data_IF_593404558572
#
_entry.id   IF_593404558572
#
_cell.length_a   1.000
_cell.length_b   1.000
_cell.length_c   1.000
_cell.angle_alpha   90.00
_cell.angle_beta   90.00
_cell.angle_gamma   90.00
#
_symmetry.space_group_name_H-M   'P 1'
#
loop_
_entity.id
_entity.type
_entity.pdbx_description
1 polymer ?
#
# COMPACT_ATOMS: atom_id res chain seq x y z
N UNK A 1 23.03 -14.26 -11.15
CA UNK A 1 21.39 -14.87 -10.42
C UNK A 1 22.14 -15.84 -9.98
N UNK A 2 23.31 -17.08 -9.95
CA UNK A 2 23.77 -17.62 -9.00
C UNK A 2 24.48 -17.57 -7.55
N UNK A 3 24.66 -16.15 -7.22
CA UNK A 3 25.02 -16.03 -6.16
C UNK A 3 24.30 -15.66 -5.54
N UNK A 4 22.83 -15.18 -5.51
CA UNK A 4 21.62 -14.66 -4.61
C UNK A 4 21.26 -16.09 -4.55
N UNK A 5 20.78 -17.35 -5.53
CA UNK A 5 20.20 -18.45 -4.95
C UNK A 5 20.84 -19.54 -4.15
N UNK A 6 22.08 -18.94 -3.96
CA UNK A 6 23.59 -20.00 -2.61
C UNK A 6 22.85 -18.58 -1.56
N UNK A 7 22.76 -17.60 -1.22
CA UNK A 7 22.77 -17.48 -0.29
C UNK A 7 21.11 -17.56 0.30
N UNK A 8 20.09 -17.57 -0.39
CA UNK A 8 18.81 -17.65 0.12
C UNK A 8 18.59 -19.70 0.60
N UNK A 9 18.96 -20.06 -0.30
CA UNK A 9 19.62 -21.38 0.32
C UNK A 9 20.10 -21.47 1.63
N UNK A 10 21.17 -21.12 1.59
CA UNK A 10 22.18 -21.29 2.95
C UNK A 10 21.36 -20.44 4.25
N UNK A 11 20.21 -19.81 3.81
CA UNK A 11 19.33 -19.35 4.85
C UNK A 11 18.29 -20.10 5.03
N UNK A 12 18.13 -21.15 4.50
CA UNK A 12 16.86 -21.94 4.74
C UNK A 12 17.28 -23.46 5.26
N UNK A 13 18.57 -23.33 5.17
CA UNK A 13 19.17 -24.82 6.10
C UNK A 13 19.40 -24.30 7.62
N UNK A 14 19.27 -22.96 8.23
CA UNK A 14 19.70 -22.96 9.55
C UNK A 14 18.09 -23.19 10.02
N UNK A 15 16.63 -22.97 9.47
CA UNK A 15 15.55 -22.94 10.20
C UNK A 15 15.28 -23.88 10.35
N UNK A 16 15.92 -25.20 9.85
CA UNK A 16 15.54 -26.66 9.82
C UNK A 16 15.83 -27.23 11.28
N UNK A 17 16.34 -26.96 11.99
CA UNK A 17 16.92 -27.41 13.54
C UNK A 17 16.01 -27.25 14.91
N UNK A 18 15.12 -26.46 14.59
CA UNK A 18 13.85 -26.77 16.20
C UNK A 18 12.53 -27.13 15.80
N UNK A 19 12.15 -27.64 14.92
CA UNK A 19 10.63 -27.99 15.32
C UNK A 19 10.34 -29.04 15.52
N UNK A 20 10.53 -29.55 16.84
CA UNK A 20 10.09 -30.66 17.60
C UNK A 20 9.74 -29.91 19.30
N UNK A 21 8.76 -29.65 19.43
CA UNK A 21 8.10 -29.65 20.78
C UNK A 21 6.61 -29.51 20.41
N UNK A 22 5.87 -30.30 20.70
CA UNK A 22 4.13 -30.32 21.08
C UNK A 22 4.00 -30.66 21.99
N UNK A 23 3.82 -29.02 22.82
CA UNK A 23 3.34 -28.46 23.82
C UNK A 23 1.93 -28.16 23.67
N UNK A 24 0.68 -28.88 24.48
CA UNK A 24 -0.43 -28.59 24.45
C UNK A 24 -1.14 -26.99 24.93
N UNK A 25 -1.92 -26.94 23.92
CA UNK A 25 -2.92 -26.13 24.18
C UNK A 25 -2.78 -25.50 25.49
N UNK A 26 -3.17 -24.51 26.12
CA UNK A 26 -3.26 -24.29 27.59
C UNK A 26 -5.08 -23.63 27.82
N UNK A 27 -5.46 -24.77 28.26
CA UNK A 27 -7.32 -24.12 28.33
C UNK A 27 -6.91 -23.00 29.20
N UNK A 28 -7.27 -21.84 28.14
CA UNK A 28 -7.48 -20.28 29.04
C UNK A 28 -8.64 -19.84 29.71
N UNK A 29 -9.52 -20.86 29.93
CA UNK A 29 -10.91 -19.99 30.44
C UNK A 29 -10.99 -19.76 31.85
N UNK A 30 -10.01 -20.25 33.18
CA UNK A 30 -9.02 -19.90 33.90
C UNK A 30 -8.33 -18.93 34.53
N UNK A 31 -8.06 -18.01 34.23
CA UNK A 31 -7.68 -16.64 35.15
C UNK A 31 -7.72 -15.40 34.83
N UNK A 32 -8.55 -14.53 35.32
CA UNK A 32 -8.96 -13.13 34.88
C UNK A 32 -7.73 -12.45 34.88
N UNK A 33 -6.87 -11.73 34.20
CA UNK A 33 -5.59 -11.21 34.86
C UNK A 33 -6.08 -9.83 33.73
N UNK A 34 -7.20 -8.76 34.50
CA UNK A 34 -7.47 -7.72 34.10
C UNK A 34 -5.82 -7.19 33.92
N UNK A 35 -5.79 -6.88 32.22
CA UNK A 35 -4.66 -6.10 32.23
C UNK A 35 -5.57 -4.77 31.91
N UNK A 36 -5.37 -4.05 32.48
CA UNK A 36 -5.66 -2.37 32.46
C UNK A 36 -5.34 -2.27 30.47
N UNK A 37 -7.12 -1.70 30.07
CA UNK A 37 -6.54 -1.71 28.87
C UNK A 37 -5.87 -0.39 27.83
N UNK A 38 -4.98 -1.77 27.57
CA UNK A 38 -3.83 -1.48 26.29
C UNK A 38 -5.42 -1.94 25.64
N UNK A 39 -5.51 -1.01 24.77
CA UNK A 39 -6.68 -1.07 23.42
C UNK A 39 -5.80 -1.93 22.54
N UNK A 40 -5.01 -2.69 22.72
CA UNK A 40 -4.82 -3.91 21.69
C UNK A 40 -6.74 -4.42 21.39
N UNK A 41 -7.19 -3.44 19.87
CA UNK A 41 -8.19 -3.93 19.37
C UNK A 41 -7.91 -5.49 19.40
N UNK A 42 -8.47 -6.40 20.30
CA UNK A 42 -8.28 -7.85 20.17
C UNK A 42 -10.21 -8.12 20.31
N UNK A 43 -10.58 -8.22 19.08
CA UNK A 43 -11.69 -9.05 19.25
C UNK A 43 -13.00 -8.25 19.45
N UNK A 44 -13.38 -7.15 19.16
CA UNK A 44 -14.04 -6.62 19.22
C UNK A 44 -14.48 -6.98 18.23
N UNK A 45 -15.88 -7.89 18.00
CA UNK A 45 -16.25 -8.66 16.79
C UNK A 45 -17.06 -7.87 16.27
N UNK A 46 -16.25 -8.12 15.02
CA UNK A 46 -16.12 -7.22 13.71
C UNK A 46 -17.48 -6.43 13.16
N UNK A 47 -18.67 -7.43 13.82
CA UNK A 47 -19.94 -7.03 13.42
C UNK A 47 -20.54 -6.01 14.47
N UNK A 48 -20.23 -5.47 15.64
CA UNK A 48 -20.59 -4.67 17.19
C UNK A 48 -19.47 -3.24 16.62
N UNK A 49 -18.90 -2.99 16.03
CA UNK A 49 -17.93 -2.04 15.66
C UNK A 49 -19.14 -1.55 14.50
N UNK A 50 -18.67 -2.24 13.56
CA UNK A 50 -19.70 -2.05 12.19
C UNK A 50 -21.10 -1.48 12.35
N UNK A 51 -21.81 -1.82 12.87
CA UNK A 51 -23.34 -1.76 13.29
C UNK A 51 -23.36 -0.86 14.78
N UNK A 52 -22.44 -0.26 15.21
CA UNK A 52 -22.24 0.63 15.80
C UNK A 52 -21.51 2.25 15.21
N UNK A 53 -21.20 1.76 14.24
CA UNK A 53 -20.94 3.11 13.43
C UNK A 53 -21.55 3.07 12.52
N UNK A 54 -21.82 4.92 12.32
CA UNK A 54 -22.98 5.47 11.95
C UNK A 54 -22.62 5.72 10.57
N UNK A 55 -21.09 5.03 9.88
CA UNK A 55 -20.30 5.41 9.05
C UNK A 55 -20.75 4.10 8.08
N UNK A 56 -20.80 4.26 6.69
CA UNK A 56 -20.38 3.28 5.37
C UNK A 56 -18.95 2.62 5.94
N UNK A 57 -18.33 1.39 7.10
CA UNK A 57 -16.98 1.05 6.95
C UNK A 57 -16.99 -0.29 7.12
N UNK A 58 -16.47 -0.81 5.94
CA UNK A 58 -15.53 -2.51 6.01
C UNK A 58 -14.50 -2.60 6.32
N UNK A 59 -14.42 -3.37 7.77
CA UNK A 59 -12.75 -3.66 8.14
C UNK A 59 -12.39 -5.12 7.40
N UNK A 60 -11.67 -5.15 7.17
CA UNK A 60 -10.64 -6.40 6.81
C UNK A 60 -9.57 -7.00 7.34
N UNK A 61 -9.38 -7.85 7.84
CA UNK A 61 -8.05 -8.30 8.47
C UNK A 61 -7.10 -9.72 8.00
N UNK A 62 -6.23 -9.47 8.29
CA UNK A 62 -4.84 -10.62 8.01
C UNK A 62 -5.41 -11.82 6.59
N UNK A 63 -6.17 -12.83 7.39
CA UNK A 63 -6.84 -14.05 6.90
C UNK A 63 -7.93 -13.70 5.34
N UNK A 64 -8.20 -12.08 5.75
CA UNK A 64 -9.03 -11.84 3.98
C UNK A 64 -8.17 -11.59 3.02
N UNK A 65 -7.05 -11.03 3.19
CA UNK A 65 -5.75 -10.13 2.45
C UNK A 65 -4.83 -11.76 1.53
N UNK A 66 -5.00 -12.50 3.00
CA UNK A 66 -4.24 -13.83 2.58
C UNK A 66 -5.35 -14.92 1.79
N UNK A 67 -6.30 -14.91 2.02
CA UNK A 67 -7.12 -15.76 1.23
C UNK A 67 -7.02 -15.09 -0.36
N UNK A 68 -7.13 -13.78 -0.43
CA UNK A 68 -7.78 -13.10 -1.71
C UNK A 68 -6.26 -12.64 -1.84
N UNK A 69 -5.10 -13.05 -1.78
CA UNK A 69 -3.45 -12.17 -2.53
C UNK A 69 -3.90 -12.21 -4.02
N UNK A 70 -3.74 -11.19 -4.57
CA UNK A 70 -3.74 -10.80 -5.68
C UNK A 70 -2.37 -9.94 -6.38
N UNK A 71 -2.33 -9.59 -7.52
CA UNK A 71 -1.01 -9.45 -8.28
C UNK A 71 -0.79 -7.86 -7.07
N UNK A 72 -1.41 -7.41 -7.03
CA UNK A 72 -1.50 -6.05 -6.06
C UNK A 72 -2.27 -5.91 -5.16
N UNK A 73 -2.67 -4.99 -4.03
CA UNK A 73 -3.34 -4.71 -2.99
C UNK A 73 -4.83 -3.75 -3.26
N UNK A 74 -4.64 -3.22 -4.83
CA UNK A 74 -6.16 -2.88 -5.34
C UNK A 74 -6.94 -4.28 -5.54
N UNK A 75 -6.26 -4.87 -6.46
CA UNK A 75 -6.86 -6.02 -6.81
C UNK A 75 -7.13 -7.02 -5.72
N UNK A 76 -6.20 -7.21 -4.90
CA UNK A 76 -7.05 -8.05 -3.04
C UNK A 76 -7.88 -7.82 -2.54
N UNK A 77 -8.38 -6.17 -3.03
CA UNK A 77 -9.39 -5.64 -2.20
C UNK A 77 -11.16 -5.58 -3.51
N UNK A 78 -10.27 -5.98 -4.86
CA UNK A 78 -11.81 -5.83 -5.70
C UNK A 78 -12.64 -6.95 -5.11
N UNK A 79 -12.74 -7.57 -4.77
CA UNK A 79 -13.70 -8.43 -3.81
C UNK A 79 -14.40 -7.53 -2.82
N UNK A 80 -14.15 -6.36 -2.68
CA UNK A 80 -15.10 -5.52 -1.78
C UNK A 80 -16.44 -4.66 -2.24
N UNK A 81 -17.59 -4.80 -1.81
CA UNK A 81 -18.55 -4.16 -2.27
C UNK A 81 -18.08 -2.96 -2.56
N UNK A 82 -18.24 -1.74 -3.85
CA UNK A 82 -18.01 -1.14 -4.24
C UNK A 82 -16.60 -0.57 -4.18
N UNK A 83 -15.66 -1.36 -3.98
CA UNK A 83 -14.63 -1.43 -4.64
C UNK A 83 -13.78 -2.23 -5.35
N UNK A 84 -12.99 -1.26 -6.32
CA UNK A 84 -12.69 -1.84 -8.11
C UNK A 84 -11.14 -1.40 -7.68
N UNK A 85 -10.27 -2.29 -8.61
CA UNK A 85 -9.00 -2.13 -9.20
C UNK A 85 -9.20 -1.15 -11.01
N UNK A 86 -8.49 -0.42 -11.18
CA UNK A 86 -7.74 0.14 -11.86
C UNK A 86 -6.82 -0.68 -12.04
N UNK A 87 -6.64 -2.01 -13.14
CA UNK A 87 -5.82 -2.77 -13.51
C UNK A 87 -4.89 -2.55 -14.41
N UNK A 88 -3.59 -1.53 -14.69
CA UNK A 88 -2.40 -1.13 -15.79
C UNK A 88 -1.85 -2.78 -16.24
N UNK A 89 -1.66 -3.09 -15.36
CA UNK A 89 -0.81 -4.51 -15.75
C UNK A 89 -1.25 -5.69 -14.40
N UNK A 90 -0.36 -7.05 -14.93
CA UNK A 90 -0.55 -8.28 -13.92
C UNK A 90 -0.04 -7.33 -12.35
N UNK A 91 1.03 -7.25 -11.68
CA UNK A 91 1.19 -6.05 -10.78
C UNK A 91 1.21 -5.05 -10.43
N UNK A 92 0.44 -4.33 -11.32
CA UNK A 92 0.04 -2.72 -10.91
C UNK A 92 -1.02 -2.04 -11.17
N UNK A 93 -1.73 -1.48 -9.96
CA UNK A 93 -3.33 -1.13 -10.07
C UNK A 93 -3.47 -0.02 -9.63
N UNK A 94 -4.23 0.43 -8.46
CA UNK A 94 -5.04 1.66 -8.32
C UNK A 94 -6.41 1.55 -7.69
N UNK A 95 -7.01 1.56 -6.41
CA UNK A 95 -8.38 1.32 -6.24
C UNK A 95 -8.79 2.33 -6.95
N UNK A 96 -10.28 1.98 -6.84
CA UNK A 96 -11.46 2.78 -6.98
C UNK A 96 -12.33 2.45 -6.14
N UNK A 97 -13.24 3.57 -5.46
CA UNK A 97 -14.10 3.55 -4.85
C UNK A 97 -15.78 4.29 -5.60
N UNK A 98 -16.54 3.44 -5.76
CA UNK A 98 -18.29 3.58 -5.97
C UNK A 98 -17.94 4.91 -7.71
N UNK A 99 -16.59 4.19 -8.23
CA UNK A 99 -16.14 4.69 -9.50
C UNK A 99 -15.58 5.75 -9.57
N UNK A 100 -15.10 6.33 -8.36
CA UNK A 100 -14.23 7.40 -7.98
C UNK A 100 -12.98 6.76 -7.93
N UNK A 101 -11.84 7.28 -8.77
CA UNK A 101 -10.03 6.46 -8.20
C UNK A 101 -9.46 8.31 -8.73
N UNK A 102 -8.18 8.40 -8.99
CA UNK A 102 -6.87 8.74 -8.47
C UNK A 102 -6.81 9.58 -7.20
N UNK A 103 -7.41 11.15 -7.65
CA UNK A 103 -6.96 12.36 -6.73
C UNK A 103 -8.62 12.42 -6.23
N UNK A 104 -9.46 11.47 -6.15
CA UNK A 104 -10.90 11.23 -5.66
C UNK A 104 -11.09 10.71 -4.42
N UNK A 105 -9.77 9.60 -4.08
CA UNK A 105 -9.90 8.72 -2.96
C UNK A 105 -8.24 8.74 -2.06
N UNK A 106 -8.69 8.64 -0.84
CA UNK A 106 -7.30 8.51 -0.36
C UNK A 106 -6.77 7.09 0.25
N UNK A 107 -5.69 6.88 0.21
CA UNK A 107 -5.28 5.88 0.95
C UNK A 107 -4.54 6.73 2.01
N UNK A 108 -4.42 5.86 3.06
CA UNK A 108 -3.16 6.38 4.01
C UNK A 108 -2.50 5.11 4.68
N UNK A 109 -1.63 5.14 5.48
CA UNK A 109 -0.73 4.45 6.40
C UNK A 109 -0.55 4.54 7.42
N UNK A 110 -1.08 3.76 8.32
CA UNK A 110 -1.31 4.29 9.67
C UNK A 110 -2.08 6.17 9.89
N UNK A 111 -2.82 5.76 9.33
CA UNK A 111 -3.70 7.65 9.81
C UNK A 111 -2.93 8.82 9.15
N UNK A 112 -1.11 8.34 8.26
CA UNK A 112 -0.99 9.10 7.36
C UNK A 112 -1.32 9.24 6.04
N UNK A 113 -1.47 10.17 5.12
CA UNK A 113 -1.91 10.24 3.93
C UNK A 113 -0.43 9.53 2.89
N UNK A 114 -0.96 8.65 1.78
CA UNK A 114 -0.02 7.94 1.09
C UNK A 114 0.25 9.16 0.00
N UNK A 115 1.30 9.65 -0.08
CA UNK A 115 1.80 10.66 -0.82
C UNK A 115 2.63 10.32 -2.06
N UNK A 116 1.83 8.98 -3.29
CA UNK A 116 2.37 8.65 -4.29
C UNK A 116 2.09 9.47 -5.72
N UNK A 117 2.35 9.13 -6.60
CA UNK A 117 2.00 10.17 -7.64
C UNK A 117 0.89 9.28 -8.47
N UNK A 118 -0.12 9.16 -8.10
CA UNK A 118 -1.14 8.47 -9.04
C UNK A 118 -2.06 9.21 -9.41
N UNK A 119 -1.63 10.35 -10.16
CA UNK A 119 -2.69 11.27 -11.17
C UNK A 119 -2.91 10.61 -12.38
N UNK A 120 -1.85 9.59 -12.89
CA UNK A 120 -1.97 9.11 -14.22
C UNK A 120 -2.57 7.87 -14.36
N UNK A 121 -3.19 7.42 -15.42
CA UNK A 121 -3.84 5.87 -15.11
C UNK A 121 -2.74 4.93 -15.32
N UNK A 122 -1.51 5.12 -15.59
CA UNK A 122 -0.40 4.46 -15.46
C UNK A 122 0.24 4.24 -14.50
N UNK A 123 -0.01 5.11 -13.51
CA UNK A 123 0.39 4.95 -12.30
C UNK A 123 0.21 3.69 -10.72
N UNK A 124 0.64 3.22 -10.20
CA UNK A 124 0.21 2.43 -9.70
C UNK A 124 -0.25 2.64 -8.21
N UNK A 125 -0.47 1.91 -6.93
CA UNK A 125 -0.42 2.15 -5.82
C UNK A 125 1.03 1.86 -4.77
N UNK A 126 1.54 1.88 -4.53
CA UNK A 126 3.17 1.74 -3.80
C UNK A 126 3.03 1.02 -2.73
N UNK A 127 2.70 0.42 -2.14
CA UNK A 127 2.16 -0.40 -0.66
C UNK A 127 2.61 -2.31 -0.84
N UNK A 128 3.24 -2.26 -0.38
CA UNK A 128 3.92 -3.67 -0.19
C UNK A 128 2.65 -4.01 0.89
N UNK A 129 1.76 -4.78 0.21
CA UNK A 129 0.51 -5.30 0.68
C UNK A 129 0.97 -6.75 1.65
N UNK A 130 2.10 -7.00 1.95
CA UNK A 130 2.39 -8.14 2.93
C UNK A 130 2.95 -7.68 4.01
N UNK A 131 3.02 -6.38 4.19
CA UNK A 131 3.37 -5.70 5.56
C UNK A 131 1.90 -5.02 5.91
N UNK A 132 0.73 -5.33 5.38
CA UNK A 132 -0.67 -4.95 5.51
C UNK A 132 -0.70 -5.58 6.78
N UNK A 133 -1.90 -5.59 8.12
CA UNK A 133 -2.20 -6.24 8.82
C UNK A 133 -3.70 -6.34 8.96
N UNK A 134 -4.08 -5.00 8.85
CA UNK A 134 -5.28 -5.04 8.37
C UNK A 134 -6.15 -3.56 7.28
N UNK A 135 -6.99 -3.41 6.99
CA UNK A 135 -7.70 -2.48 6.43
C UNK A 135 -9.03 -1.88 6.73
N UNK A 136 -9.30 -1.03 6.76
CA UNK A 136 -10.68 -0.34 6.97
C UNK A 136 -10.67 0.71 5.51
N UNK A 137 -12.07 0.10 4.72
CA UNK A 137 -12.50 1.35 3.92
C UNK A 137 -14.06 1.81 4.42
N UNK A 138 -13.44 3.54 4.06
CA UNK A 138 -14.70 3.87 4.94
C UNK A 138 -14.94 4.89 3.37
N UNK A 139 -16.27 4.82 2.86
CA UNK A 139 -17.37 5.31 2.09
C UNK A 139 -18.16 6.27 2.61
N UNK A 140 -18.66 7.52 2.04
CA UNK A 140 -19.39 8.74 2.42
C UNK A 140 -19.13 9.63 3.23
N UNK A 141 -19.89 10.50 3.97
CA UNK A 141 -19.23 11.85 4.44
C UNK A 141 -18.45 12.11 5.42
N UNK A 142 -18.14 10.63 6.12
CA UNK A 142 -16.79 10.30 7.21
C UNK A 142 -15.75 10.69 6.30
N UNK A 143 -15.55 10.23 5.15
CA UNK A 143 -14.48 10.22 4.56
C UNK A 143 -13.75 11.68 4.36
N UNK A 144 -14.86 12.46 4.18
CA UNK A 144 -14.21 14.10 4.62
C UNK A 144 -13.12 14.62 5.79
N UNK A 145 -13.17 13.65 6.85
CA UNK A 145 -12.22 13.85 8.15
C UNK A 145 -10.66 13.68 7.50
N UNK A 146 -10.44 13.32 5.71
CA UNK A 146 -9.22 12.86 5.38
C UNK A 146 -9.17 13.73 4.21
N UNK A 147 -9.19 14.99 4.60
CA UNK A 147 -9.49 16.23 3.51
C UNK A 147 -10.46 16.12 1.91
N UNK A 148 -10.24 16.90 1.37
CA UNK A 148 -10.88 17.41 0.61
C UNK A 148 -10.95 16.03 -0.84
N UNK A 149 -9.88 15.19 -1.20
CA UNK A 149 -9.61 14.10 -1.89
C UNK A 149 -10.21 13.00 -1.64
N UNK A 150 -10.67 12.98 -0.40
CA UNK A 150 -11.87 11.80 -0.04
C UNK A 150 -13.07 11.77 -0.08
N UNK A 151 -13.17 12.34 -1.30
CA UNK A 151 -14.46 12.69 -1.62
C UNK A 151 -15.30 10.94 -2.39
N UNK A 152 -14.56 10.18 -3.20
CA UNK A 152 -14.97 9.00 -3.26
C UNK A 152 -14.84 8.12 -1.75
N UNK A 153 -14.07 8.30 -1.40
CA UNK A 153 -13.91 7.40 -0.12
C UNK A 153 -12.41 6.92 0.43
N UNK A 154 -12.01 6.58 1.50
CA UNK A 154 -10.82 6.35 2.06
C UNK A 154 -10.25 4.78 2.42
N UNK A 155 -9.16 4.46 1.79
CA UNK A 155 -8.41 3.63 2.33
C UNK A 155 -7.93 3.50 3.38
N UNK A 156 -7.68 3.22 4.50
CA UNK A 156 -6.69 3.22 5.65
C UNK A 156 -6.14 1.55 5.67
N UNK A 157 -4.47 1.63 5.74
CA UNK A 157 -3.62 0.64 5.86
C UNK A 157 -3.63 1.02 6.90
N UNK A 158 -3.31 -0.41 7.86
CA UNK A 158 -2.91 -0.47 9.45
C UNK A 158 -1.52 -1.76 9.25
N UNK A 159 -0.68 -0.93 9.82
CA UNK A 159 0.57 -1.55 10.26
C UNK A 159 0.34 -1.85 11.71
N UNK A 160 -0.34 -2.02 12.02
CA UNK A 160 -0.55 -1.73 13.42
C UNK A 160 -0.37 -3.33 15.01
N UNK A 161 0.22 -4.25 14.40
CA UNK A 161 0.38 -5.45 15.38
C UNK A 161 1.37 -5.41 15.86
N UNK A 162 1.32 -5.77 17.08
CA UNK A 162 2.32 -5.60 18.10
C UNK A 162 2.54 -6.92 18.32
N UNK A 163 3.82 -7.44 18.58
CA UNK A 163 4.29 -9.00 18.43
C UNK A 163 4.08 -9.23 20.43
N UNK A 164 3.88 -10.60 20.27
CA UNK A 164 3.17 -11.07 21.89
C UNK A 164 4.49 -11.52 22.34
N UNK A 165 5.50 -11.83 21.34
CA UNK A 165 6.45 -13.07 22.01
C UNK A 165 8.11 -12.12 21.44
N UNK A 166 8.93 -12.46 22.37
CA UNK A 166 10.01 -11.90 22.56
C UNK A 166 11.28 -11.92 20.70
N UNK A 167 10.35 -13.47 19.71
CA UNK A 167 10.53 -13.81 18.64
C UNK A 167 9.57 -13.91 18.21
N UNK A 168 8.90 -13.73 16.69
CA UNK A 168 8.31 -14.12 16.04
C UNK A 168 8.90 -14.16 14.42
N UNK A 169 8.82 -14.99 13.73
CA UNK A 169 8.68 -15.22 12.19
C UNK A 169 7.94 -15.33 11.09
N UNK A 170 7.81 -14.98 9.46
CA UNK A 170 6.30 -15.16 8.93
C UNK A 170 7.51 -15.41 7.63
N UNK A 171 6.81 -16.31 6.86
CA UNK A 171 7.60 -16.48 5.53
C UNK A 171 6.47 -16.89 4.79
N UNK A 172 6.32 -16.17 3.35
CA UNK A 172 5.22 -16.70 2.61
C UNK A 172 5.57 -16.19 1.12
N UNK A 173 5.40 -18.15 0.08
CA UNK A 173 6.03 -17.79 -1.17
C UNK A 173 4.67 -18.16 -1.59
N UNK A 174 4.49 -17.04 -2.45
CA UNK A 174 3.18 -17.28 -3.59
C UNK A 174 3.67 -17.31 -5.19
N UNK A 175 2.92 -18.07 -5.75
CA UNK A 175 3.24 -18.56 -7.56
C UNK A 175 1.96 -18.11 -8.38
N UNK A 176 2.11 -17.55 -9.81
CA UNK A 176 0.74 -17.50 -10.37
C UNK A 176 1.24 -18.11 -11.83
N UNK A 177 0.59 -19.02 -12.29
CA UNK A 177 0.74 -19.23 -13.79
C UNK A 177 0.64 -18.03 -14.72
N UNK A 178 -0.45 -17.82 -14.86
CA UNK A 178 -0.64 -16.77 -15.61
C UNK A 178 0.71 -15.70 -16.27
N UNK A 179 1.17 -14.92 -15.28
CA UNK A 179 2.63 -14.15 -15.62
C UNK A 179 3.50 -14.84 -15.21
N UNK A 180 3.63 -16.16 -14.38
CA UNK A 180 4.96 -16.83 -14.12
C UNK A 180 5.22 -16.04 -12.91
N UNK A 181 4.03 -15.31 -11.98
CA UNK A 181 4.61 -14.55 -10.78
C UNK A 181 5.45 -15.52 -10.17
N UNK A 182 6.56 -15.18 -9.40
CA UNK A 182 7.12 -15.56 -8.22
C UNK A 182 7.29 -14.93 -7.16
N UNK A 183 6.98 -14.90 -6.07
CA UNK A 183 7.02 -13.77 -4.51
C UNK A 183 7.61 -14.50 -3.38
N UNK A 184 8.37 -14.03 -2.86
CA UNK A 184 8.63 -14.24 -1.26
C UNK A 184 8.60 -13.36 -0.57
N UNK A 185 7.69 -13.33 0.78
CA UNK A 185 7.65 -12.05 1.74
C UNK A 185 8.24 -13.07 3.03
N UNK A 186 8.90 -12.44 3.43
CA UNK A 186 9.39 -12.49 5.17
C UNK A 186 9.38 -11.08 5.86
N UNK A 187 9.24 -11.79 7.13
CA UNK A 187 8.79 -10.89 8.58
C UNK A 187 8.99 -11.44 9.46
N UNK A 188 9.68 -10.58 10.34
CA UNK A 188 10.57 -10.82 11.59
C UNK A 188 10.29 -9.43 12.82
N UNK A 189 9.44 -10.77 13.48
CA UNK A 189 9.58 -9.32 14.77
C UNK A 189 9.50 -9.87 16.31
N UNK A 190 9.45 -8.95 17.21
CA UNK A 190 9.71 -9.59 18.48
C UNK A 190 9.43 -8.07 19.24
N UNK A 191 8.67 -8.67 20.60
CA UNK A 191 8.90 -7.67 22.06
C UNK A 191 9.47 -8.42 22.90
N UNK A 192 10.16 -7.69 23.67
CA UNK A 192 10.53 -7.44 25.56
C UNK A 192 10.37 -6.31 26.18
N UNK A 193 9.45 -6.66 26.82
CA UNK A 193 9.11 -5.74 27.70
C UNK A 193 8.19 -4.70 26.70
N UNK A 194 8.73 -3.11 27.32
CA UNK A 194 7.47 -2.00 26.11
C UNK A 194 8.38 -1.98 25.15
N UNK A 195 9.09 -2.49 24.55
CA UNK A 195 10.31 -2.33 23.40
C UNK A 195 9.90 -3.69 22.37
N UNK A 196 9.33 -2.75 21.20
CA UNK A 196 9.16 -3.93 20.30
C UNK A 196 9.79 -3.36 18.91
N UNK A 197 9.92 -4.48 17.75
CA UNK A 197 10.63 -4.53 16.36
C UNK A 197 9.81 -5.18 15.47
N UNK A 198 9.87 -4.70 14.28
CA UNK A 198 9.04 -5.30 13.04
C UNK A 198 10.28 -5.04 12.22
N UNK A 199 10.68 -6.43 11.09
CA UNK A 199 11.38 -6.41 9.99
C UNK A 199 10.95 -7.18 8.66
N UNK A 200 10.63 -6.27 7.93
CA UNK A 200 9.85 -6.90 6.23
C UNK A 200 11.03 -6.86 5.16
N UNK A 201 11.30 -7.80 4.41
CA UNK A 201 11.45 -7.91 2.87
C UNK A 201 10.21 -8.68 2.29
N UNK A 202 10.17 -7.94 1.13
CA UNK A 202 9.37 -8.58 0.00
C UNK A 202 9.99 -8.33 -1.48
N UNK A 203 9.96 -9.52 -2.07
CA UNK A 203 10.87 -9.53 -3.48
C UNK A 203 9.67 -10.47 -4.42
N UNK A 204 9.03 -9.58 -5.33
CA UNK A 204 8.54 -10.45 -6.37
C UNK A 204 8.87 -10.01 -7.86
N UNK A 205 8.48 -11.02 -8.61
CA UNK A 205 9.33 -10.76 -9.89
C UNK A 205 8.45 -11.84 -11.46
N UNK A 206 7.95 -11.34 -12.01
CA UNK A 206 7.11 -11.84 -12.68
C UNK A 206 7.26 -11.10 -14.49
N UNK A 207 6.61 -12.04 -15.28
CA UNK A 207 6.67 -12.51 -16.75
C UNK A 207 5.96 -11.50 -17.35
N UNK A 208 5.99 -11.67 -18.17
CA UNK A 208 4.14 -10.96 -19.23
C UNK A 208 3.61 -12.11 -19.01
N UNK A 209 2.41 -11.60 -19.11
CA UNK A 209 0.86 -12.06 -18.82
C UNK A 209 0.54 -12.50 -19.99
N UNK A 210 -0.64 -13.44 -19.59
CA UNK A 210 -1.09 -14.29 -20.99
C UNK A 210 -2.48 -13.03 -20.54
N UNK A 211 -3.32 -13.43 -22.05
CA UNK A 211 -4.51 -13.02 -22.30
C UNK A 211 -5.45 -14.27 -22.73
N UNK A 212 -6.70 -14.00 -22.79
CA UNK A 212 -7.77 -15.12 -23.43
C UNK A 212 -7.54 -15.33 -25.35
N UNK A 213 -6.91 -14.09 -25.60
CA UNK A 213 -7.14 -13.44 -27.29
C UNK A 213 -5.44 -14.19 -28.07
N UNK A 214 -5.66 -15.25 -28.84
CA UNK A 214 -4.90 -14.94 -29.94
C UNK A 214 -3.61 -14.13 -30.23
N UNK A 215 -4.92 -13.11 -30.43
CA UNK A 215 -4.60 -12.09 -31.56
C UNK A 215 -5.45 -10.58 -30.82
N UNK A 216 -4.56 -9.47 -31.09
CA UNK A 216 -5.55 -7.72 -30.50
C UNK A 216 -5.64 -7.40 -31.74
N UNK A 217 -6.63 -6.61 -31.87
CA UNK A 217 -6.95 -5.80 -32.89
C UNK A 217 -6.45 -4.00 -32.54
N UNK A 218 -5.56 -3.76 -33.57
CA UNK A 218 -4.84 -2.31 -32.92
C UNK A 218 -5.08 -1.61 -34.44
N UNK A 219 -6.48 -0.36 -34.02
CA UNK A 219 -6.75 0.07 -35.30
C UNK A 219 -7.41 -0.85 -36.22
N UNK A 220 -7.12 -1.04 -37.53
CA UNK A 220 -7.58 -2.23 -38.61
C UNK A 220 -6.54 -3.24 -38.64
N UNK A 221 -5.58 -3.66 -37.88
CA UNK A 221 -4.41 -4.52 -37.65
C UNK A 221 -4.99 -5.34 -36.91
N UNK A 222 -4.99 -6.90 -36.99
CA UNK A 222 -4.92 -7.79 -36.23
C UNK A 222 -3.64 -8.04 -35.89
N UNK A 223 -3.06 -8.37 -34.56
CA UNK A 223 -1.23 -8.44 -34.48
C UNK A 223 -1.78 -10.01 -33.74
N UNK A 224 -1.02 -10.95 -33.87
CA UNK A 224 -0.92 -12.26 -33.42
C UNK A 224 -0.18 -12.27 -32.38
N UNK A 225 -0.67 -12.87 -30.99
CA UNK A 225 0.16 -12.97 -30.18
C UNK A 225 0.91 -13.80 -30.15
N UNK A 226 2.40 -13.68 -29.31
CA UNK A 226 2.99 -15.33 -29.21
C UNK A 226 2.71 -15.31 -27.91
N UNK A 227 2.44 -17.03 -28.15
CA UNK A 227 1.86 -17.78 -26.82
C UNK A 227 0.93 -17.09 -25.81
N UNK A 228 -0.07 -16.08 -26.61
CA UNK A 228 -1.15 -15.13 -26.28
C UNK A 228 -0.71 -14.42 -24.88
N UNK A 229 1.04 -14.28 -25.45
CA UNK A 229 1.27 -13.09 -24.02
C UNK A 229 1.38 -11.26 -24.41
N UNK A 230 0.86 -10.47 -23.67
CA UNK A 230 1.14 -9.43 -24.02
C UNK A 230 2.64 -9.03 -23.84
N UNK A 231 3.49 -8.30 -25.00
CA UNK A 231 5.12 -8.40 -24.41
C UNK A 231 5.33 -7.37 -23.73
N UNK A 232 6.49 -7.03 -23.12
CA UNK A 232 6.71 -6.39 -21.72
C UNK A 232 6.02 -5.37 -20.80
N UNK A 233 5.17 -6.66 -20.41
CA UNK A 233 4.51 -6.25 -18.98
C UNK A 233 5.07 -6.95 -17.71
N UNK A 234 6.03 -7.59 -18.25
CA UNK A 234 6.86 -8.24 -17.06
C UNK A 234 7.37 -7.30 -15.67
N UNK A 235 7.46 -7.33 -15.06
CA UNK A 235 7.82 -6.68 -13.51
C UNK A 235 8.36 -7.04 -12.54
N UNK A 236 8.92 -6.21 -11.55
CA UNK A 236 9.27 -6.97 -10.19
C UNK A 236 9.49 -5.53 -9.46
N UNK A 237 9.50 -5.83 -8.00
CA UNK A 237 8.87 -5.63 -7.22
C UNK A 237 10.19 -5.74 -5.27
N UNK A 238 10.74 -5.02 -4.78
CA UNK A 238 11.43 -5.18 -3.59
C UNK A 238 11.26 -4.11 -2.78
N UNK A 239 10.75 -4.53 -1.84
CA UNK A 239 9.91 -3.89 -0.78
C UNK A 239 10.57 -4.42 0.67
N UNK A 240 11.46 -2.97 1.39
CA UNK A 240 11.91 -3.68 2.44
C UNK A 240 11.12 -2.53 3.78
N UNK A 241 11.19 -2.95 5.16
CA UNK A 241 10.50 -2.18 6.09
C UNK A 241 11.46 -2.28 7.73
N UNK A 242 10.97 -1.41 8.36
CA UNK A 242 11.62 -1.93 9.10
C UNK A 242 11.22 -0.94 10.83
N UNK A 243 10.35 -1.69 11.53
CA UNK A 243 9.73 -1.09 12.68
C UNK A 243 10.50 -0.94 13.91
N UNK A 244 10.44 0.28 14.72
CA UNK A 244 10.83 0.13 16.28
C UNK A 244 9.85 0.86 17.09
N UNK A 245 9.32 0.24 18.00
CA UNK A 245 7.75 1.04 18.84
C UNK A 245 8.02 0.81 20.19
N UNK A 246 7.92 1.69 21.04
CA UNK A 246 7.24 1.68 22.61
C UNK A 246 6.09 1.62 22.87
N UNK A 247 5.60 0.25 23.87
CA UNK A 247 4.53 0.13 24.28
C UNK A 247 4.46 0.40 25.76
N UNK A 248 4.06 1.81 26.31
CA UNK A 248 3.76 2.12 27.55
C UNK A 248 2.32 2.15 28.31
N UNK A 249 2.30 2.36 29.86
CA UNK A 249 0.64 2.37 30.04
C UNK A 249 -0.14 3.34 29.57
N UNK A 250 0.71 4.57 29.38
CA UNK A 250 -0.66 5.61 28.42
C UNK A 250 0.43 6.28 27.42
N UNK A 251 1.36 5.73 26.97
CA UNK A 251 2.33 6.76 25.87
C UNK A 251 2.75 4.87 24.82
N UNK A 252 1.95 5.06 23.72
CA UNK A 252 2.58 4.46 22.78
C UNK A 252 3.37 5.26 21.55
N UNK A 253 4.13 5.09 20.90
CA UNK A 253 4.58 5.24 19.67
C UNK A 253 5.55 4.46 19.13
N UNK A 254 5.23 4.47 17.61
CA UNK A 254 5.97 3.54 16.27
C UNK A 254 6.76 4.30 15.56
N UNK A 255 8.20 4.25 15.23
CA UNK A 255 8.72 4.79 14.19
C UNK A 255 9.04 3.77 13.04
N UNK A 256 8.71 3.73 11.81
CA UNK A 256 8.54 3.21 10.51
C UNK A 256 9.54 3.47 9.32
N UNK A 257 10.48 3.19 9.26
CA UNK A 257 11.20 3.59 7.80
C UNK A 257 10.82 2.34 6.62
N UNK A 258 9.76 2.54 5.68
CA UNK A 258 9.80 1.56 4.58
C UNK A 258 10.41 2.51 3.27
N UNK A 259 10.86 0.95 2.43
CA UNK A 259 11.09 1.78 0.84
C UNK A 259 10.65 0.65 -0.23
N UNK A 260 9.83 1.18 -1.41
CA UNK A 260 9.20 0.54 -2.08
C UNK A 260 9.56 0.48 -3.25
N UNK A 261 10.29 -0.37 -4.26
CA UNK A 261 10.82 -0.44 -5.37
C UNK A 261 10.25 -1.51 -6.79
N UNK A 262 9.46 -1.00 -7.25
CA UNK A 262 8.90 -1.30 -8.65
C UNK A 262 9.72 -0.84 -9.83
N UNK A 263 9.91 -1.84 -10.87
CA UNK A 263 9.69 -1.55 -12.39
C UNK A 263 9.02 -2.54 -13.17
N UNK A 264 8.16 -2.02 -13.78
CA UNK A 264 7.59 -2.69 -14.66
C UNK A 264 7.27 -1.85 -16.18
N UNK A 265 7.47 -2.91 -17.20
CA UNK A 265 7.37 -2.78 -18.48
C UNK A 265 5.49 -2.26 -18.92
N UNK A 266 5.02 -1.59 -19.93
CA UNK A 266 4.03 -1.78 -20.50
C UNK A 266 4.12 -1.39 -21.64
N UNK A 267 2.84 -2.79 -21.78
CA UNK A 267 2.50 -2.72 -23.64
C UNK A 267 2.70 -1.50 -24.42
N UNK A 268 3.25 -1.61 -25.31
CA UNK A 268 4.00 -0.10 -26.10
C UNK A 268 3.08 0.93 -26.45
N UNK A 269 1.64 0.55 -26.49
CA UNK A 269 0.27 1.07 -26.83
C UNK A 269 -0.35 1.75 -25.61
N UNK A 270 0.44 1.39 -24.37
CA UNK A 270 -0.52 1.81 -22.99
C UNK A 270 0.18 3.32 -22.98
N UNK A 271 0.98 3.66 -23.97
CA UNK A 271 1.53 5.38 -23.74
C UNK A 271 1.51 5.75 -25.03
N UNK A 272 -0.10 5.53 -26.02
CA UNK A 272 -0.02 6.41 -27.25
C UNK A 272 1.04 6.40 -28.43
N UNK A 273 1.98 5.69 -28.10
CA UNK A 273 3.24 5.10 -28.90
C UNK A 273 3.05 4.56 -30.38
N UNK A 274 3.02 4.38 -31.72
CA UNK A 274 2.55 3.67 -32.90
C UNK A 274 3.75 2.59 -32.02
N UNK A 275 2.42 0.97 -32.01
CA UNK A 275 3.09 -0.09 -32.16
C UNK A 275 3.42 -0.41 -33.36
N UNK A 276 5.06 -1.14 -33.53
CA UNK A 276 5.72 -1.13 -34.16
C UNK A 276 5.66 -3.04 -34.39
N UNK A 277 5.47 -3.75 -35.55
CA UNK A 277 5.33 -5.01 -35.41
C UNK A 277 6.42 -5.68 -34.59
N UNK A 278 7.50 -5.47 -34.78
CA UNK A 278 8.89 -5.61 -34.10
C UNK A 278 8.59 -5.59 -32.90
N UNK A 279 7.52 -4.47 -31.74
CA UNK A 279 7.49 -4.39 -30.49
C UNK A 279 6.64 -5.69 -29.71
N UNK A 280 5.91 -5.92 -30.77
CA UNK A 280 5.22 -7.00 -30.49
C UNK A 280 5.61 -8.47 -30.54
N UNK A 281 6.32 -8.59 -31.08
CA UNK A 281 7.67 -10.04 -31.54
C UNK A 281 8.70 -10.06 -31.09
N UNK A 282 9.07 -9.78 -30.32
CA UNK A 282 10.37 -9.52 -30.01
C UNK A 282 11.38 -9.58 -28.52
N UNK A 283 10.78 -10.70 -27.86
CA UNK A 283 11.14 -10.50 -26.65
C UNK A 283 12.39 -11.37 -26.62
N UNK A 284 13.45 -11.58 -26.16
CA UNK A 284 14.44 -12.48 -25.64
C UNK A 284 13.90 -13.36 -24.63
N UNK A 285 13.47 -12.74 -23.39
CA UNK A 285 12.64 -13.49 -22.52
C UNK A 285 11.59 -12.92 -22.32
N UNK A 286 10.09 -13.57 -22.21
CA UNK A 286 9.04 -13.51 -21.01
C UNK A 286 9.53 -12.19 -19.40
N UNK A 287 10.34 -12.02 -18.97
CA UNK A 287 11.10 -11.38 -18.22
C UNK A 287 11.94 -9.95 -18.58
N UNK A 288 11.71 -9.93 -19.89
CA UNK A 288 12.53 -8.75 -20.53
C UNK A 288 11.20 -7.60 -19.68
N UNK A 289 12.35 -6.50 -19.70
CA UNK A 289 11.36 -5.28 -19.26
C UNK A 289 12.09 -4.52 -20.16
N UNK A 290 11.68 -4.04 -21.53
CA UNK A 290 11.86 -3.03 -22.35
C UNK A 290 11.36 -1.87 -22.05
N UNK A 291 12.13 -1.24 -23.38
CA UNK A 291 10.68 0.64 -22.99
C UNK A 291 9.46 0.36 -23.74
N UNK A 292 8.42 0.94 -23.42
CA UNK A 292 8.37 1.64 -22.29
C UNK A 292 8.25 0.95 -20.98
N UNK A 293 9.13 1.58 -20.51
CA UNK A 293 9.02 1.04 -18.51
C UNK A 293 8.88 1.90 -17.65
N UNK A 294 7.97 2.03 -16.04
CA UNK A 294 8.87 2.79 -15.02
C UNK A 294 9.07 2.17 -14.18
N UNK A 295 9.89 3.20 -13.53
CA UNK A 295 10.74 2.73 -12.49
C UNK A 295 10.26 3.91 -11.13
N UNK A 296 10.25 3.14 -10.06
CA UNK A 296 9.48 4.02 -8.63
C UNK A 296 10.48 3.62 -7.88
N UNK A 297 10.99 4.37 -7.11
CA UNK A 297 11.17 4.31 -5.42
C UNK A 297 10.42 4.74 -4.94
N UNK A 298 9.93 4.62 -3.47
CA UNK A 298 9.25 5.20 -2.16
C UNK A 298 9.77 4.77 -1.16
N UNK A 299 10.48 5.80 -0.49
CA UNK A 299 11.06 6.03 0.66
C UNK A 299 9.83 6.66 1.76
N UNK A 300 9.36 6.04 2.42
CA UNK A 300 8.66 6.65 3.63
C UNK A 300 9.37 6.08 5.19
N UNK A 301 8.98 7.39 5.85
CA UNK A 301 9.56 7.44 7.79
C UNK A 301 8.51 8.27 7.84
N UNK A 302 8.24 7.29 8.96
CA UNK A 302 6.54 7.82 9.78
C UNK A 302 6.75 7.60 11.09
N UNK A 303 6.34 8.29 12.22
CA UNK A 303 5.88 8.05 13.57
C UNK A 303 4.87 8.24 13.86
N UNK A 304 4.19 7.47 14.51
CA UNK A 304 2.85 7.36 14.84
C UNK A 304 2.85 7.52 16.25
N UNK A 305 2.15 8.17 16.96
CA UNK A 305 2.15 8.22 18.83
C UNK A 305 1.31 8.41 19.50
N UNK A 306 0.73 8.23 20.29
CA UNK A 306 -0.63 7.78 21.15
C UNK A 306 -0.38 8.33 22.48
N UNK A 307 -1.33 9.06 22.93
CA UNK A 307 -0.80 9.23 24.31
C UNK A 307 -2.06 9.25 25.35
N UNK A 308 -2.93 8.45 26.15
CA UNK A 308 -3.84 8.50 27.27
C UNK A 308 -3.97 9.47 28.25
N UNK A 309 -4.41 10.02 28.38
CA UNK A 309 -4.45 11.32 29.80
C UNK A 309 -6.38 11.48 30.15
N UNK A 310 -6.51 10.64 31.23
CA UNK A 310 -7.56 10.53 32.12
C UNK A 310 -8.44 10.16 30.48
N UNK A 311 -9.60 10.51 30.14
CA UNK A 311 -10.73 9.95 29.14
C UNK A 311 -10.37 10.69 27.81
N UNK A 312 -8.82 11.08 27.70
CA UNK A 312 -8.52 11.40 26.63
C UNK A 312 -7.60 11.04 25.84
N UNK A 313 -7.58 10.33 24.26
CA UNK A 313 -6.82 9.67 23.58
C UNK A 313 -6.16 11.07 22.71
N UNK A 314 -4.75 11.02 22.71
CA UNK A 314 -4.11 11.60 21.81
C UNK A 314 -3.47 11.13 20.98
N UNK A 315 -3.35 11.74 19.36
CA UNK A 315 -3.10 10.55 18.30
C UNK A 315 -1.90 11.76 17.65
N UNK A 316 -0.41 11.39 17.38
CA UNK A 316 -0.01 12.36 16.36
C UNK A 316 1.01 11.34 15.50
N UNK A 317 0.89 12.18 14.42
CA UNK A 317 1.38 11.78 13.44
C UNK A 317 2.69 12.79 13.34
N UNK A 318 3.77 12.05 12.46
CA UNK A 318 4.94 13.13 11.78
C UNK A 318 5.54 11.89 10.79
N UNK A 319 5.35 12.29 9.39
CA UNK A 319 6.26 11.54 8.68
C UNK A 319 6.77 12.76 7.21
N UNK A 320 7.85 11.92 6.77
CA UNK A 320 8.73 12.41 5.59
C UNK A 320 8.67 11.29 4.36
N UNK A 321 8.10 11.68 3.41
CA UNK A 321 7.90 10.74 2.27
C UNK A 321 8.80 11.14 1.02
N UNK A 322 9.63 10.46 0.06
CA UNK A 322 9.97 10.82 -0.81
C UNK A 322 9.74 9.83 -1.76
N UNK A 323 8.72 10.25 -3.10
CA UNK A 323 8.68 9.55 -3.87
C UNK A 323 9.65 9.74 -5.03
N UNK A 324 10.29 8.89 -5.97
CA UNK A 324 11.30 9.05 -7.15
C UNK A 324 10.71 8.18 -8.26
N UNK A 325 10.14 8.95 -9.33
CA UNK A 325 9.29 7.96 -10.64
C UNK A 325 10.06 8.61 -11.69
N UNK A 326 10.53 7.71 -12.44
CA UNK A 326 11.05 7.38 -13.82
C UNK A 326 9.92 6.80 -14.81
N UNK A 327 9.95 7.49 -15.89
CA UNK A 327 9.09 6.71 -17.24
C UNK A 327 9.95 6.92 -18.20
N UNK A 328 10.43 5.72 -18.87
CA UNK A 328 11.39 5.68 -20.08
C UNK A 328 10.42 5.07 -21.35
N UNK A 329 10.78 5.76 -22.22
CA UNK A 329 10.32 5.66 -23.75
C UNK A 329 10.86 5.52 -24.64
N UNK A 330 10.65 5.05 -25.55
CA UNK A 330 11.51 5.56 -26.99
C UNK A 330 11.44 6.88 -27.09
N UNK A 331 12.87 7.50 -27.43
CA UNK A 331 12.72 8.86 -28.04
C UNK A 331 12.05 9.11 -29.28
N UNK A 332 10.64 9.79 -29.17
CA UNK A 332 10.25 9.92 -30.40
C UNK A 332 10.14 11.27 -30.91
N UNK A 333 10.35 12.05 -31.81
CA UNK A 333 9.78 13.55 -32.54
C UNK A 333 8.04 13.62 -32.48
N UNK A 334 7.73 14.61 -31.67
CA UNK A 334 6.72 14.70 -31.15
C UNK A 334 6.44 16.24 -32.22
N UNK A 335 5.61 16.60 -33.22
CA UNK A 335 5.63 17.53 -34.36
C UNK A 335 6.79 17.92 -35.15
N UNK A 336 6.89 19.19 -34.70
CA UNK A 336 8.05 19.67 -34.98
C UNK A 336 8.84 19.86 -34.45
N UNK A 337 9.17 19.08 -33.32
CA UNK A 337 10.15 19.22 -32.30
C UNK A 337 11.33 18.21 -32.46
N UNK A 338 12.66 18.40 -31.87
CA UNK A 338 13.93 17.56 -32.32
C UNK A 338 13.71 15.91 -32.04
N UNK A 339 13.68 15.25 -32.20
CA UNK A 339 14.24 13.91 -31.44
C UNK A 339 14.53 13.95 -30.32
N UNK A 340 14.02 13.65 -29.15
CA UNK A 340 15.33 13.65 -27.50
C UNK A 340 16.41 12.76 -28.00
N UNK A 341 17.53 12.63 -27.08
CA UNK A 341 18.79 12.76 -26.95
C UNK A 341 18.89 11.40 -26.63
N UNK A 342 17.80 11.20 -25.24
CA UNK A 342 18.01 9.79 -24.57
C UNK A 342 16.62 9.23 -24.11
N UNK A 343 16.15 7.83 -23.22
CA UNK A 343 15.29 7.48 -22.87
C UNK A 343 14.26 8.20 -21.99
N UNK A 344 14.78 9.22 -20.93
CA UNK A 344 14.01 9.39 -20.10
C UNK A 344 12.87 10.44 -20.18
N UNK A 345 11.69 9.93 -20.54
CA UNK A 345 10.59 10.83 -20.83
C UNK A 345 10.26 11.77 -19.69
N UNK A 346 10.08 11.17 -18.47
CA UNK A 346 9.73 11.59 -17.50
C UNK A 346 10.00 11.27 -16.18
N UNK A 347 10.37 12.06 -15.50
CA UNK A 347 11.35 12.07 -14.02
C UNK A 347 10.17 13.35 -12.97
N UNK A 348 9.85 12.38 -11.95
CA UNK A 348 8.97 13.09 -11.01
C UNK A 348 10.27 12.84 -9.55
N UNK A 349 10.33 14.02 -8.80
CA UNK A 349 10.36 13.74 -7.66
C UNK A 349 10.31 14.55 -6.80
N UNK A 350 9.46 13.88 -5.95
CA UNK A 350 8.25 14.56 -5.19
C UNK A 350 9.04 14.29 -3.73
N UNK A 351 8.30 15.49 -2.70
CA UNK A 351 8.87 15.18 -1.23
C UNK A 351 7.47 15.25 -0.55
N UNK A 352 7.14 14.80 0.36
CA UNK A 352 6.28 15.40 1.11
C UNK A 352 6.55 14.92 2.65
N UNK A 353 6.43 16.29 3.31
CA UNK A 353 6.32 16.47 4.60
C UNK A 353 4.85 16.75 5.34
N UNK A 354 4.68 15.65 6.13
CA UNK A 354 3.33 15.99 7.07
C UNK A 354 3.56 15.93 8.62
N UNK A 355 2.59 16.88 9.49
CA UNK A 355 2.68 16.35 10.88
C UNK A 355 0.82 16.93 11.09
N UNK A 356 1.02 15.98 12.14
CA UNK A 356 -0.57 15.79 13.00
C UNK A 356 -0.68 15.63 13.84
N UNK A 357 -1.95 16.67 14.65
CA UNK A 357 -2.04 15.80 16.12
C UNK A 357 -3.61 15.88 16.04
N UNK A 358 -4.06 15.04 16.75
CA UNK A 358 -5.39 14.85 17.16
C UNK A 358 -6.05 14.58 18.43
N UNK A 359 -7.37 14.80 19.04
CA UNK A 359 -8.16 14.68 20.44
C UNK A 359 -9.05 13.44 19.85
N UNK A 360 -9.37 12.61 20.93
CA UNK A 360 -10.46 11.66 20.98
C UNK A 360 -11.30 11.45 22.56
N UNK A 361 -12.44 12.30 22.76
CA UNK A 361 -12.43 12.44 24.76
C UNK A 361 -14.15 11.83 24.15
N UNK A 362 -14.36 10.86 25.61
CA UNK A 362 -15.49 10.99 26.16
C UNK A 362 -16.06 11.12 26.93
N UNK A 363 -17.30 12.59 26.43
CA UNK A 363 -17.28 13.26 27.55
C UNK A 363 -18.83 13.08 28.30
N UNK A 364 -19.20 12.83 29.32
CA UNK A 364 -20.54 12.72 29.89
C UNK A 364 -20.98 11.20 29.65
N UNK A 365 -20.28 10.66 28.71
CA UNK A 365 -20.65 9.05 28.81
C UNK A 365 -21.54 9.56 27.14
N UNK A 366 -22.12 10.50 26.70
CA UNK A 366 -22.77 10.83 25.44
C UNK A 366 -22.06 11.12 24.22
N UNK A 367 -21.22 12.13 24.81
CA UNK A 367 -20.42 12.87 23.43
C UNK A 367 -19.10 12.40 22.86
N UNK A 368 -18.96 11.37 21.87
CA UNK A 368 -17.45 11.16 21.42
C UNK A 368 -16.61 12.49 20.52
N UNK A 369 -16.48 13.01 21.19
CA UNK A 369 -15.71 14.04 20.60
C UNK A 369 -14.48 13.87 19.73
N UNK A 370 -14.40 13.89 18.50
CA UNK A 370 -12.72 14.12 17.95
C UNK A 370 -12.39 15.12 17.25
N UNK A 371 -11.19 15.69 17.42
CA UNK A 371 -10.84 17.04 16.78
C UNK A 371 -9.26 16.82 16.50
N UNK A 372 -8.76 17.62 15.82
CA UNK A 372 -7.50 17.21 15.50
C UNK A 372 -7.47 18.89 14.06
N UNK A 373 -5.65 18.54 13.83
CA UNK A 373 -5.44 19.47 12.79
C UNK A 373 -3.91 18.87 12.30
N UNK A 374 -3.84 19.36 11.16
CA UNK A 374 -2.45 18.09 10.41
C UNK A 374 -1.93 19.79 9.25
N UNK A 375 -0.85 19.39 8.91
CA UNK A 375 -0.20 20.04 8.36
C UNK A 375 0.36 19.49 7.55
N UNK A 376 0.78 19.81 5.54
CA UNK A 376 1.01 19.11 5.19
C UNK A 376 2.49 20.24 3.44
N UNK A 377 3.49 19.80 3.81
CA UNK A 377 4.35 20.51 3.26
C UNK A 377 4.94 19.37 1.87
N UNK A 378 5.17 19.56 0.71
CA UNK A 378 5.04 18.95 -0.51
C UNK A 378 6.06 19.81 -1.81
N UNK A 379 6.72 19.38 -2.21
CA UNK A 379 7.41 20.02 -3.65
C UNK A 379 7.84 19.07 -4.21
N UNK A 380 7.70 19.02 -5.69
CA UNK A 380 7.60 18.06 -7.11
C UNK A 380 8.73 18.89 -7.75
N UNK A 381 9.61 18.15 -8.36
CA UNK A 381 10.86 18.35 -9.39
C UNK A 381 10.25 17.57 -10.55
N UNK A 382 10.27 17.96 -11.50
CA UNK A 382 10.03 17.01 -12.76
C UNK A 382 12.12 16.80 -13.64
N UNK A 383 12.16 16.29 -14.43
CA UNK A 383 12.90 15.85 -15.44
C UNK A 383 12.52 15.09 -16.27
N UNK A 384 13.95 15.04 -17.39
CA UNK A 384 13.12 14.30 -18.63
C UNK A 384 12.81 14.91 -19.40
N UNK A 385 12.38 14.52 -20.99
CA UNK A 385 12.11 15.69 -22.08
C UNK A 385 10.38 15.44 -22.24
N UNK A 386 9.27 15.19 -21.70
CA UNK A 386 8.17 15.40 -21.67
C UNK A 386 7.77 15.68 -20.20
N UNK A 387 6.91 16.35 -20.21
CA UNK A 387 6.14 16.69 -18.70
C UNK A 387 5.00 16.61 -18.89
N UNK A 388 3.95 16.40 -17.65
CA UNK A 388 2.65 16.65 -17.91
C UNK A 388 2.11 17.69 -16.88
N UNK A 389 2.51 17.27 -15.61
CA UNK A 389 2.86 17.78 -14.47
C UNK A 389 3.96 19.08 -14.13
N UNK A 390 3.97 20.74 -13.47
CA UNK A 390 5.00 20.86 -13.90
C UNK A 390 5.86 21.07 -12.00
N UNK A 391 7.14 21.64 -12.02
CA UNK A 391 7.35 21.93 -10.58
C UNK A 391 6.45 22.78 -9.75
N UNK A 392 6.07 21.93 -8.57
CA UNK A 392 5.53 22.96 -8.20
C UNK A 392 5.72 22.63 -6.44
N UNK A 393 5.03 23.46 -5.40
CA UNK A 393 5.17 23.58 -4.23
C UNK A 393 4.23 24.17 -3.44
N UNK A 394 3.57 23.10 -2.16
CA UNK A 394 2.54 23.29 -2.06
C UNK A 394 2.10 23.31 -0.73
N UNK A 395 1.53 24.29 0.11
CA UNK A 395 1.56 24.20 1.54
C UNK A 395 0.10 23.98 2.12
N UNK A 396 -0.62 22.81 3.18
CA UNK A 396 -1.73 22.40 2.96
C UNK A 396 -2.08 22.49 4.52
N UNK A 397 -3.04 23.55 5.34
CA UNK A 397 -3.48 23.29 6.91
C UNK A 397 -4.82 22.81 6.77
N UNK A 398 -4.77 22.08 7.59
CA UNK A 398 -6.37 21.27 7.62
C UNK A 398 -6.68 20.88 9.39
N UNK A 399 -7.84 21.57 9.84
CA UNK A 399 -8.54 21.37 11.13
C UNK A 399 -9.68 20.34 10.71
N UNK A 400 -10.23 19.90 11.58
CA UNK A 400 -11.76 18.92 11.90
C UNK A 400 -12.26 18.74 13.40
N UNK A 401 -13.16 18.87 13.24
CA UNK A 401 -14.10 18.52 14.57
C UNK A 401 -15.06 17.81 13.99
N UNK A 402 -15.41 16.55 14.86
CA UNK A 402 -16.74 15.87 14.83
C UNK A 402 -17.28 15.10 16.43
N UNK A 403 -18.79 15.45 16.28
CA UNK A 403 -19.15 14.91 17.57
C UNK A 403 -19.70 14.02 16.83
N UNK A 404 -19.82 12.96 17.49
CA UNK A 404 -20.98 11.62 17.86
C UNK A 404 -21.62 11.51 19.25
N UNK A 405 -23.06 12.01 19.06
CA UNK A 405 -23.71 12.17 19.93
C UNK A 405 -24.39 10.70 20.36
N UNK A 406 -24.55 10.25 21.13
CA UNK A 406 -25.07 8.79 21.89
C UNK A 406 -26.52 8.55 22.72
N UNK A 407 -27.82 9.15 21.61
CA UNK A 407 -28.85 9.64 21.81
C UNK A 407 -29.21 8.19 23.40
N UNK A 408 -29.36 7.44 22.41
CA UNK A 408 -29.65 5.97 23.06
C UNK A 408 -28.63 4.46 22.49
N UNK A 409 -28.55 3.91 23.43
CA UNK A 409 -27.32 2.65 23.38
C UNK A 409 -27.26 2.50 21.99
N UNK A 410 -28.21 2.15 21.36
CA UNK A 410 -28.38 2.10 19.45
C UNK A 410 -28.99 2.87 18.60
N UNK A 411 -29.16 4.24 18.90
CA UNK A 411 -29.24 5.40 18.20
C UNK A 411 -27.68 6.75 18.48
N UNK A 412 -27.28 6.46 17.31
CA UNK A 412 -26.23 7.17 17.20
C UNK A 412 -26.09 8.90 16.39
N UNK A 413 -26.42 9.52 16.75
CA UNK A 413 -26.35 11.17 16.19
C UNK A 413 -25.31 11.74 15.61
#
# INVERSE_FOLDING_TARGET
MKRVVATVASFLFIIHSHAQHQDSVPDMTKDGVTLSEVVIMGNDSRRDTQMRSSQSLVRIGKSYLEMNLSGSLPQTLAGIPGVKAMNIGSGQSKPVIRGLGFNRMVVTENGIKHEGQQWGEEHGLEIDQFSVDRIEVIKGPAALLYGSDAIGGVINLYSDYIPARPYESRAELFMRSNNESVGLSAQMAGKRDRLYYKVGLTLVDYADYKVPADSIQYYSYYIKLKDRRLRNTAGKEQDGSFTLGYVGDHFSTAFKISDIYTKSGFFANAHGLEVRLSDIDYDRSRRDIDLPYHLVNHLKIMNHSTWHSGNIRWEGNLSFQHNLRKELSEPVSHGYMPTPSNTLERKYTKNTYTAGIGMKVLIAGKHSLNAGVNAEYQHNRRGGWGFIIPDFETTSLGGYVMDRYFLLENLIL
#
